data_IF_256951855157
#
_entry.id   IF_256951855157
#
_cell.length_a   1.000
_cell.length_b   1.000
_cell.length_c   1.000
_cell.angle_alpha   90.00
_cell.angle_beta   90.00
_cell.angle_gamma   90.00
#
_symmetry.space_group_name_H-M   'P 1'
#
loop_
_entity.id
_entity.type
_entity.pdbx_description
1 polymer ?
#
# COMPACT_ATOMS: atom_id res chain seq x y z
N UNK A 1 16.55 -14.08 4.21
CA UNK A 1 16.52 -13.81 5.83
C UNK A 1 14.75 -12.75 5.60
N UNK A 2 14.14 -12.59 5.99
CA UNK A 2 13.13 -11.08 6.38
C UNK A 2 13.83 -9.94 7.02
N UNK A 3 13.50 -8.91 6.32
CA UNK A 3 13.81 -7.83 7.32
C UNK A 3 12.79 -7.58 7.83
N UNK A 4 12.01 -7.91 7.84
CA UNK A 4 10.40 -7.93 9.22
C UNK A 4 11.18 -8.79 10.70
N UNK A 5 12.00 -9.64 10.42
CA UNK A 5 12.30 -10.33 11.30
C UNK A 5 13.72 -9.23 12.03
N UNK A 6 14.29 -8.70 11.57
CA UNK A 6 15.23 -7.67 11.74
C UNK A 6 14.46 -6.49 13.05
N UNK A 7 13.43 -5.85 12.11
CA UNK A 7 12.71 -5.19 12.50
C UNK A 7 11.70 -5.39 13.71
N UNK A 8 11.39 -6.33 13.91
CA UNK A 8 10.40 -6.60 15.07
C UNK A 8 11.23 -7.56 16.16
N UNK A 9 12.63 -7.81 16.09
CA UNK A 9 13.25 -8.40 17.47
C UNK A 9 12.69 -9.89 17.41
N UNK A 10 12.19 -10.18 16.43
CA UNK A 10 11.83 -11.69 16.47
C UNK A 10 10.18 -11.96 17.01
N UNK A 11 9.41 -11.00 17.31
CA UNK A 11 8.18 -11.39 17.69
C UNK A 11 7.39 -10.78 16.52
N UNK A 12 6.23 -12.01 16.26
CA UNK A 12 5.48 -11.35 15.15
C UNK A 12 4.48 -10.39 15.62
N UNK A 13 4.26 -9.59 14.71
CA UNK A 13 3.13 -8.80 15.04
C UNK A 13 2.37 -8.48 14.07
N UNK A 14 1.27 -8.98 13.51
CA UNK A 14 0.25 -8.93 12.73
C UNK A 14 -0.55 -7.51 11.95
N UNK A 15 -0.82 -6.80 13.49
CA UNK A 15 -1.27 -5.64 13.55
C UNK A 15 -0.42 -4.50 13.05
N UNK A 16 0.86 -4.70 13.19
CA UNK A 16 2.19 -3.64 12.82
C UNK A 16 2.07 -4.41 11.46
N UNK A 17 1.96 -5.41 11.11
CA UNK A 17 1.90 -5.47 9.70
C UNK A 17 1.16 -4.98 8.57
N UNK A 18 -0.17 -5.39 9.64
CA UNK A 18 -1.22 -4.66 8.85
C UNK A 18 -0.85 -2.81 8.54
N UNK A 19 -0.55 -1.95 9.63
CA UNK A 19 -0.16 -0.92 9.67
C UNK A 19 0.65 -0.46 8.57
N UNK A 20 1.69 -1.42 8.21
CA UNK A 20 2.90 -1.27 7.60
C UNK A 20 2.50 -1.34 5.58
N UNK A 21 1.46 -2.42 5.65
CA UNK A 21 0.52 -3.07 4.42
C UNK A 21 0.11 -1.03 4.04
N UNK A 22 -0.54 -1.20 4.81
CA UNK A 22 -1.90 0.06 4.79
C UNK A 22 -0.78 1.83 4.30
N UNK A 23 0.36 1.49 4.71
CA UNK A 23 1.50 3.06 4.72
C UNK A 23 1.84 2.62 3.82
N UNK A 24 2.23 1.67 3.39
CA UNK A 24 3.52 1.27 1.91
C UNK A 24 2.01 1.75 1.14
N UNK A 25 1.38 0.70 1.17
CA UNK A 25 -0.15 1.57 -0.50
C UNK A 25 -0.42 2.46 -0.69
N UNK A 26 -0.33 3.38 0.66
CA UNK A 26 -0.54 4.61 -0.13
C UNK A 26 0.29 5.21 -0.38
N UNK A 27 1.42 4.93 0.22
CA UNK A 27 2.76 5.59 -0.25
C UNK A 27 2.97 5.25 -2.07
N UNK A 28 3.04 3.88 -2.36
CA UNK A 28 2.29 3.40 -3.39
C UNK A 28 1.36 3.99 -4.78
N UNK A 29 0.36 4.22 -4.02
CA UNK A 29 -0.20 5.18 -5.08
C UNK A 29 0.00 6.69 -4.96
N UNK A 30 0.22 7.16 -4.08
CA UNK A 30 1.05 8.67 -4.55
C UNK A 30 1.86 8.43 -5.64
N UNK A 31 2.82 7.27 -5.20
CA UNK A 31 4.04 7.16 -6.29
C UNK A 31 3.77 7.17 -8.11
N UNK A 32 2.67 5.96 -7.67
CA UNK A 32 1.88 6.06 -9.11
C UNK A 32 0.98 7.25 -10.12
N UNK A 33 0.93 8.08 -9.01
CA UNK A 33 -0.19 8.89 -9.76
C UNK A 33 1.12 9.71 -9.80
N UNK A 34 2.01 10.05 -9.81
CA UNK A 34 3.08 10.97 -10.26
C UNK A 34 4.05 10.11 -11.62
N UNK A 35 3.98 8.51 -11.65
CA UNK A 35 4.31 7.97 -12.91
C UNK A 35 3.46 9.06 -13.87
N UNK A 36 1.93 8.85 -13.32
CA UNK A 36 0.50 8.87 -14.34
C UNK A 36 0.84 10.28 -15.11
N UNK A 37 1.22 11.09 -14.10
CA UNK A 37 1.60 11.98 -14.64
C UNK A 37 2.29 12.85 -16.07
N UNK A 38 3.38 11.70 -15.12
CA UNK A 38 4.95 11.88 -16.10
C UNK A 38 4.65 11.24 -17.95
N UNK A 39 3.65 9.92 -17.55
CA UNK A 39 3.61 10.09 -19.08
C UNK A 39 2.17 10.78 -19.80
N UNK A 40 1.39 11.36 -19.12
CA UNK A 40 0.63 12.26 -19.53
C UNK A 40 1.60 13.14 -20.41
N UNK A 41 1.68 13.64 -19.34
CA UNK A 41 3.13 15.11 -19.85
C UNK A 41 3.75 14.80 -21.46
N UNK A 42 4.33 13.37 -21.03
CA UNK A 42 4.63 12.62 -22.62
C UNK A 42 3.94 12.41 -23.70
N UNK A 43 2.64 12.33 -23.25
CA UNK A 43 1.71 12.37 -24.27
C UNK A 43 1.65 10.93 -24.50
N UNK A 44 1.60 9.82 -23.24
CA UNK A 44 1.86 8.54 -23.48
C UNK A 44 0.84 8.04 -22.45
N UNK A 45 -0.88 8.20 -23.60
CA UNK A 45 -1.97 7.71 -22.71
C UNK A 45 -2.00 6.69 -22.11
N UNK A 46 -1.59 5.68 -23.10
CA UNK A 46 -1.30 4.15 -22.55
C UNK A 46 -1.02 3.99 -21.55
N UNK A 47 0.17 4.75 -20.84
CA UNK A 47 1.04 4.17 -20.27
C UNK A 47 0.50 4.66 -18.93
N UNK A 48 0.15 5.91 -19.27
CA UNK A 48 -0.97 6.76 -17.87
C UNK A 48 -1.64 6.27 -17.22
N UNK A 49 -2.79 5.85 -18.39
CA UNK A 49 -3.68 4.65 -17.64
C UNK A 49 -3.17 2.86 -16.80
N UNK A 50 -2.13 2.68 -17.56
CA UNK A 50 -1.43 1.55 -16.92
C UNK A 50 -1.13 2.05 -15.34
N UNK A 51 -0.53 3.26 -14.93
CA UNK A 51 -0.33 3.75 -13.82
C UNK A 51 -1.40 4.09 -13.31
N UNK A 52 -2.43 4.62 -13.53
CA UNK A 52 -3.30 5.25 -12.66
C UNK A 52 -4.39 3.80 -12.19
N UNK A 53 -4.12 2.64 -12.98
CA UNK A 53 -5.22 1.23 -12.89
C UNK A 53 -4.18 0.62 -11.80
N UNK A 54 -2.59 0.69 -11.79
CA UNK A 54 -1.82 0.13 -10.66
C UNK A 54 -2.07 0.81 -9.35
N UNK A 55 -2.47 2.39 -9.62
CA UNK A 55 -2.48 3.35 -8.34
C UNK A 55 -4.15 2.86 -7.47
N UNK A 56 -4.88 2.37 -8.45
CA UNK A 56 -5.65 1.66 -7.65
C UNK A 56 -5.89 0.66 -7.40
N UNK A 57 -5.00 -0.28 -7.56
CA UNK A 57 -4.63 -1.52 -6.71
C UNK A 57 -4.46 -1.33 -5.73
N UNK A 58 -3.35 -0.41 -5.38
CA UNK A 58 -2.92 0.13 -3.99
C UNK A 58 -3.89 0.49 -3.02
N UNK A 59 -4.85 1.50 -3.39
CA UNK A 59 -5.74 2.42 -3.06
C UNK A 59 -6.95 0.85 -2.24
N UNK A 60 -7.18 0.13 -3.10
CA UNK A 60 -7.46 -1.12 -2.64
C UNK A 60 -7.06 -1.72 -1.53
N UNK A 61 -5.75 -2.05 -2.08
CA UNK A 61 -4.82 -2.68 -1.07
C UNK A 61 -5.27 -2.08 0.46
N UNK A 62 -4.98 -0.86 0.37
CA UNK A 62 -4.82 -0.27 1.78
C UNK A 62 -6.21 -0.04 2.72
N UNK A 63 -7.23 0.00 1.95
CA UNK A 63 -8.62 0.22 2.01
C UNK A 63 -8.92 -1.38 3.11
N UNK A 64 -8.54 -1.97 2.37
CA UNK A 64 -8.63 -3.48 2.80
C UNK A 64 -7.19 -3.79 4.46
N UNK A 65 -6.59 -3.37 4.25
CA UNK A 65 -5.43 -3.62 5.33
C UNK A 65 -6.21 -2.95 6.57
N UNK A 66 -7.11 -1.80 5.78
CA UNK A 66 -7.61 -0.49 7.18
C UNK A 66 -8.97 -1.81 7.84
N UNK A 67 -9.16 -2.22 6.97
CA UNK A 67 -10.66 -3.20 7.51
C UNK A 67 -10.11 -3.74 8.64
N UNK A 68 -9.68 -4.97 7.99
CA UNK A 68 -8.80 -5.96 8.54
C UNK A 68 -8.45 -5.39 10.34
N UNK A 69 -7.55 -4.43 9.97
CA UNK A 69 -6.76 -3.70 10.88
C UNK A 69 -8.15 -3.06 12.38
N UNK A 70 -9.14 -2.77 11.45
CA UNK A 70 -10.24 -2.27 12.47
C UNK A 70 -10.81 -3.46 13.02
N UNK A 71 -11.14 -4.52 12.09
CA UNK A 71 -11.43 -5.76 12.94
C UNK A 71 -10.40 -6.33 13.89
N UNK A 72 -9.21 -5.93 14.14
CA UNK A 72 -8.26 -6.66 14.68
C UNK A 72 -8.46 -5.81 16.05
N UNK A 73 -8.98 -4.55 16.48
CA UNK A 73 -8.85 -3.34 16.90
C UNK A 73 -9.94 -3.24 17.83
N UNK A 74 -11.30 -4.01 17.58
CA UNK A 74 -12.24 -3.69 17.75
C UNK A 74 -12.69 -5.12 18.80
N UNK A 75 -12.01 -6.65 18.12
CA UNK A 75 -11.97 -7.34 18.93
C UNK A 75 -11.09 -8.10 20.23
N UNK A 76 -10.60 -6.75 20.53
CA UNK A 76 -9.95 -6.71 22.14
C UNK A 76 -8.66 -7.36 22.07
N UNK A 77 -8.20 -7.17 20.87
CA UNK A 77 -6.65 -7.46 21.08
C UNK A 77 -5.70 -6.79 21.48
#
# INVERSE_FOLDING_TARGET
>A
MSVRSMGQTGTPDPVYDLISVAYHALQGAETYEQYAQDAQQQGDQELADYFRKTKQQFQQSAGEAQRLLESRLQHGS
#
